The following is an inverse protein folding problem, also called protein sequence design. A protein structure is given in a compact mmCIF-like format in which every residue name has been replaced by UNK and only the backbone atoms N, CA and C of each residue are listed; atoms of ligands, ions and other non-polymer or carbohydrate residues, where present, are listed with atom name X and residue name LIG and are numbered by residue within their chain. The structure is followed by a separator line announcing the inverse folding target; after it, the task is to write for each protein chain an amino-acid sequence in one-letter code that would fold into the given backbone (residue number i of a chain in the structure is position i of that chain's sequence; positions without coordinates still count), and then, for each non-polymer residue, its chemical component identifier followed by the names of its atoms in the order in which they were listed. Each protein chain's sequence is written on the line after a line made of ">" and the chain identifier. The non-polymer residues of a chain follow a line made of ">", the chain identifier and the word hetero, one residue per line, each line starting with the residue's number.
data_IF_562164819359
#
_entry.id   IF_562164819359
#
_cell.length_a   1.000
_cell.length_b   1.000
_cell.length_c   1.000
_cell.angle_alpha   90.00
_cell.angle_beta   90.00
_cell.angle_gamma   90.00
#
_symmetry.space_group_name_H-M   'P 1'
#
loop_
_entity.id
_entity.type
_entity.pdbx_description
1 polymer ?
#
# COMPACT_ATOMS: atom_id res chain seq x y z
N UNK A 1 7.89 -50.21 -0.95
CA UNK A 1 7.27 -49.37 -0.07
C UNK A 1 7.99 -47.87 -0.40
N UNK A 2 7.37 -46.82 -0.53
CA UNK A 2 7.55 -45.23 -0.86
C UNK A 2 8.26 -44.75 -1.92
N UNK A 3 7.27 -44.73 -2.96
CA UNK A 3 7.13 -43.31 -3.86
C UNK A 3 7.26 -42.01 -2.90
N UNK A 4 8.09 -40.98 -3.60
CA UNK A 4 7.15 -39.99 -2.97
C UNK A 4 8.31 -39.20 -3.66
N UNK A 5 7.70 -38.90 -5.03
CA UNK A 5 8.02 -37.68 -6.29
C UNK A 5 7.75 -36.24 -5.94
N UNK A 6 8.31 -35.92 -5.29
CA UNK A 6 8.59 -34.22 -5.33
C UNK A 6 7.65 -32.96 -6.21
N UNK A 7 6.30 -33.20 -6.58
CA UNK A 7 5.98 -32.32 -7.52
C UNK A 7 6.26 -30.55 -7.20
N UNK A 8 7.27 -30.05 -7.98
CA UNK A 8 7.99 -28.73 -8.34
C UNK A 8 6.75 -28.73 -9.22
N UNK A 9 5.38 -28.01 -8.86
CA UNK A 9 4.67 -27.19 -9.41
C UNK A 9 5.31 -26.28 -9.85
N UNK A 10 5.38 -25.74 -10.94
CA UNK A 10 6.00 -24.54 -11.24
C UNK A 10 5.28 -23.19 -11.05
N UNK A 11 5.41 -22.32 -10.47
CA UNK A 11 4.27 -20.91 -9.89
C UNK A 11 3.51 -20.31 -11.41
N UNK A 12 4.27 -20.21 -12.19
CA UNK A 12 3.56 -19.47 -13.87
C UNK A 12 2.05 -20.56 -13.96
N UNK A 13 2.36 -21.89 -13.68
CA UNK A 13 1.02 -23.02 -14.16
C UNK A 13 -0.12 -23.00 -12.96
N UNK A 14 -0.09 -22.06 -11.90
CA UNK A 14 -1.18 -21.98 -10.80
C UNK A 14 -2.09 -20.59 -10.93
N UNK A 15 -1.22 -19.49 -11.62
CA UNK A 15 -1.67 -18.10 -11.98
C UNK A 15 -2.81 -17.97 -13.47
N UNK A 16 -2.52 -18.93 -14.32
CA UNK A 16 -3.30 -18.88 -15.60
C UNK A 16 -4.29 -20.17 -15.24
N UNK A 17 -4.37 -20.71 -14.71
CA UNK A 17 -5.49 -21.44 -14.17
C UNK A 17 -6.36 -21.15 -13.30
N UNK A 18 -6.36 -19.95 -12.76
CA UNK A 18 -6.75 -19.57 -11.43
C UNK A 18 -7.87 -18.20 -12.41
N UNK A 19 -7.24 -17.97 -13.47
CA UNK A 19 -7.81 -16.81 -14.00
C UNK A 19 -9.01 -17.04 -15.16
N UNK A 20 -8.50 -18.42 -15.74
CA UNK A 20 -9.78 -18.87 -16.90
C UNK A 20 -11.04 -19.59 -15.86
N UNK A 21 -10.59 -19.82 -14.67
CA UNK A 21 -11.60 -20.67 -13.37
C UNK A 21 -12.54 -19.45 -12.76
N UNK A 22 -12.18 -18.90 -12.41
CA UNK A 22 -12.49 -17.40 -11.48
C UNK A 22 -13.77 -17.07 -12.41
N UNK A 23 -14.99 -16.76 -12.01
CA UNK A 23 -15.92 -15.60 -12.80
C UNK A 23 -16.70 -14.66 -11.76
N UNK A 24 -16.85 -13.41 -12.14
CA UNK A 24 -17.29 -12.23 -11.82
C UNK A 24 -18.94 -12.31 -11.71
N UNK A 25 -19.60 -12.89 -11.05
CA UNK A 25 -21.80 -13.10 -10.91
C UNK A 25 -22.26 -11.65 -10.29
N UNK A 26 -21.59 -10.69 -9.19
CA UNK A 26 -22.12 -9.75 -9.55
C UNK A 26 -21.11 -9.02 -9.14
N UNK A 27 -20.84 -7.22 -9.53
CA UNK A 27 -20.02 -6.31 -8.70
C UNK A 27 -20.86 -5.10 -8.90
N UNK A 28 -19.93 -4.19 -7.89
CA UNK A 28 -20.51 -2.74 -7.72
C UNK A 28 -19.12 -1.84 -7.77
N UNK A 29 -18.48 -1.40 -8.63
CA UNK A 29 -17.15 -1.16 -8.44
C UNK A 29 -17.24 0.70 -8.90
N UNK A 30 -16.64 1.35 -8.36
CA UNK A 30 -16.17 2.58 -8.85
C UNK A 30 -14.39 3.22 -9.03
N UNK A 31 -14.16 3.58 -9.57
CA UNK A 31 -13.14 4.18 -9.85
C UNK A 31 -12.58 5.45 -9.03
N UNK A 32 -11.67 5.35 -7.53
CA UNK A 32 -11.78 6.33 -6.89
C UNK A 32 -10.06 7.18 -7.25
N UNK A 33 -9.68 7.69 -7.26
CA UNK A 33 -8.48 8.36 -7.13
C UNK A 33 -8.03 9.23 -5.76
N UNK A 34 -7.42 8.50 -5.32
CA UNK A 34 -6.63 9.00 -3.69
C UNK A 34 -5.63 9.42 -3.82
N UNK A 35 -4.89 9.89 -2.60
CA UNK A 35 -3.72 10.07 -2.47
C UNK A 35 -3.06 9.01 -1.80
N UNK A 36 -2.17 8.67 -2.31
CA UNK A 36 -1.22 7.46 -1.73
C UNK A 36 0.10 7.39 -1.77
N UNK A 37 1.27 7.27 -1.45
CA UNK A 37 2.63 7.23 -1.52
C UNK A 37 3.32 8.82 -2.19
N UNK A 38 4.80 8.65 -3.24
CA UNK A 38 5.31 10.22 -2.76
C UNK A 38 4.67 11.66 -3.60
N UNK A 39 3.76 11.15 -4.74
CA UNK A 39 3.37 12.54 -5.36
C UNK A 39 2.86 12.33 -6.91
N UNK A 40 1.41 11.70 -6.49
CA UNK A 40 0.18 11.46 -7.29
C UNK A 40 -0.66 11.08 -6.84
N UNK A 41 -1.63 11.14 -7.12
CA UNK A 41 -3.28 10.31 -6.83
C UNK A 41 -3.18 8.92 -7.35
N UNK A 42 -3.21 8.18 -6.49
CA UNK A 42 -3.31 6.49 -7.67
C UNK A 42 -4.71 6.69 -7.74
N UNK A 43 -5.55 5.87 -8.92
CA UNK A 43 -6.91 5.51 -9.07
C UNK A 43 -7.09 3.92 -8.75
N UNK A 44 -7.59 3.59 -7.83
CA UNK A 44 -7.81 2.57 -7.31
C UNK A 44 -9.58 2.16 -7.23
N UNK A 45 -9.97 1.22 -7.19
CA UNK A 45 -11.42 0.79 -6.76
C UNK A 45 -11.98 0.15 -5.73
N UNK A 46 -13.26 1.19 -5.86
CA UNK A 46 -14.48 1.22 -4.54
C UNK A 46 -15.41 0.27 -4.89
N UNK A 47 -15.59 -0.35 -3.45
CA UNK A 47 -17.27 -1.29 -3.95
C UNK A 47 -17.34 -2.53 -3.55
N UNK A 48 -17.89 -3.97 -4.35
CA UNK A 48 -18.35 -5.20 -4.10
C UNK A 48 -17.68 -5.64 -5.23
N UNK A 49 -17.21 -7.06 -5.18
CA UNK A 49 -17.38 -7.69 -6.33
C UNK A 49 -17.65 -8.84 -5.94
N UNK A 50 -18.27 -10.06 -6.74
CA UNK A 50 -18.81 -11.60 -5.99
C UNK A 50 -18.31 -12.32 -6.81
N UNK A 51 -17.78 -13.12 -6.81
CA UNK A 51 -16.61 -14.03 -7.59
C UNK A 51 -17.28 -15.67 -7.39
N UNK A 52 -17.28 -16.45 -8.52
CA UNK A 52 -17.77 -17.65 -8.08
C UNK A 52 -16.48 -18.65 -8.83
N UNK A 53 -16.91 -19.98 -9.01
CA UNK A 53 -15.78 -20.90 -9.77
C UNK A 53 -16.55 -21.50 -10.73
N UNK A 54 -16.27 -21.77 -11.89
CA UNK A 54 -16.99 -22.56 -13.37
C UNK A 54 -17.35 -23.42 -13.27
N UNK A 55 -17.95 -24.28 -13.60
CA UNK A 55 -18.19 -25.40 -13.18
C UNK A 55 -17.19 -26.72 -12.99
N UNK A 56 -16.44 -26.77 -14.36
CA UNK A 56 -15.25 -27.30 -14.20
C UNK A 56 -14.32 -27.31 -12.86
N UNK A 57 -14.15 -26.27 -12.65
CA UNK A 57 -13.54 -25.85 -11.28
C UNK A 57 -13.87 -26.44 -10.33
N UNK A 58 -15.09 -26.18 -9.37
CA UNK A 58 -15.87 -26.88 -8.84
C UNK A 58 -15.63 -28.55 -8.40
N UNK A 59 -15.30 -29.56 -9.44
CA UNK A 59 -14.92 -30.71 -9.74
C UNK A 59 -13.59 -30.88 -9.04
N UNK A 60 -12.36 -29.87 -8.57
CA UNK A 60 -10.84 -29.79 -8.35
C UNK A 60 -11.82 -29.09 -7.10
N UNK A 61 -11.83 -30.28 -5.64
CA UNK A 61 -12.16 -29.52 -4.26
C UNK A 61 -10.76 -29.32 -3.70
N UNK A 62 -9.61 -29.45 -3.83
CA UNK A 62 -8.02 -28.94 -3.60
C UNK A 62 -8.52 -27.38 -4.35
N UNK A 63 -8.87 -27.12 -5.33
CA UNK A 63 -8.97 -25.66 -5.71
C UNK A 63 -9.79 -24.81 -5.55
N UNK A 64 -11.15 -25.76 -5.17
CA UNK A 64 -11.66 -25.01 -4.27
C UNK A 64 -11.55 -24.43 -2.32
N UNK A 65 -11.26 -25.48 -1.99
CA UNK A 65 -10.52 -25.00 -0.45
C UNK A 65 -9.85 -23.92 -0.52
N UNK A 66 -8.61 -23.53 -1.90
CA UNK A 66 -7.71 -22.85 -2.02
C UNK A 66 -8.27 -21.72 -2.75
N UNK A 67 -9.17 -21.19 -2.96
CA UNK A 67 -10.27 -19.83 -3.58
C UNK A 67 -10.91 -19.82 -2.01
N UNK A 68 -11.68 -20.31 -1.49
CA UNK A 68 -12.26 -20.16 -0.39
C UNK A 68 -11.21 -19.62 0.52
N UNK A 69 -9.91 -20.12 0.67
CA UNK A 69 -9.20 -19.86 1.66
C UNK A 69 -8.34 -18.65 1.64
N UNK A 70 -7.92 -17.98 0.25
CA UNK A 70 -7.81 -16.49 -0.55
C UNK A 70 -8.93 -15.67 -0.12
N UNK A 71 -10.30 -16.11 -0.51
CA UNK A 71 -11.18 -15.07 0.01
C UNK A 71 -11.43 -14.79 1.79
N UNK A 72 -10.92 -15.95 2.38
CA UNK A 72 -10.97 -15.75 4.06
C UNK A 72 -9.39 -15.05 4.59
N UNK A 73 -8.78 -14.92 3.94
CA UNK A 73 -7.33 -14.39 3.96
C UNK A 73 -7.38 -12.90 3.72
N UNK A 74 -7.94 -12.57 2.43
CA UNK A 74 -8.22 -11.13 1.85
C UNK A 74 -8.05 -10.59 3.11
N UNK A 75 -9.58 -9.75 3.71
CA UNK A 75 -9.48 -8.89 4.82
C UNK A 75 -7.99 -8.60 5.59
N UNK A 76 -7.36 -9.56 6.15
CA UNK A 76 -6.09 -10.05 6.59
C UNK A 76 -5.13 -8.78 6.19
N UNK A 77 -4.55 -9.11 5.16
CA UNK A 77 -3.51 -9.01 4.03
C UNK A 77 -3.93 -7.47 2.68
N UNK A 78 -5.23 -7.49 3.04
CA UNK A 78 -5.66 -6.91 1.66
C UNK A 78 -5.68 -7.45 0.47
N UNK A 79 -5.99 -6.59 -0.84
CA UNK A 79 -5.93 -7.33 -2.53
C UNK A 79 -4.88 -5.88 -3.10
N UNK A 80 -4.21 -6.53 -3.64
CA UNK A 80 -3.45 -5.49 -4.56
C UNK A 80 -2.05 -5.10 -4.11
N UNK A 81 -2.07 -4.11 -4.71
CA UNK A 81 -0.66 -2.86 -4.25
C UNK A 81 -0.85 -1.92 -3.45
N UNK A 82 0.54 -1.88 -2.72
CA UNK A 82 0.30 -0.48 -1.43
C UNK A 82 -0.54 -0.92 -0.17
N UNK A 83 -0.93 -1.95 -0.34
CA UNK A 83 -1.53 -2.51 1.09
C UNK A 83 -1.19 -1.96 2.91
N UNK A 84 0.44 -1.77 2.35
CA UNK A 84 1.12 -0.85 3.58
C UNK A 84 0.55 0.01 3.53
N UNK A 85 0.05 1.31 2.83
CA UNK A 85 -0.35 2.76 3.02
C UNK A 85 -1.79 2.38 3.08
N UNK A 86 -2.02 1.23 3.17
CA UNK A 86 -3.93 1.53 3.21
C UNK A 86 -4.90 0.95 2.54
N UNK A 87 -4.05 1.20 1.55
CA UNK A 87 -4.82 0.64 0.28
C UNK A 87 -5.07 -0.58 -0.50
N UNK A 88 -6.36 -1.52 -0.71
CA UNK A 88 -6.61 -2.40 -0.49
C UNK A 88 -7.32 -3.49 0.06
N UNK A 89 -7.80 -1.92 1.21
CA UNK A 89 -8.43 -2.97 2.02
C UNK A 89 -9.71 -3.79 1.86
N UNK A 90 -9.92 -4.84 2.10
CA UNK A 90 -11.06 -6.37 1.92
C UNK A 90 -11.96 -6.32 2.89
N UNK A 91 -13.09 -6.65 2.72
CA UNK A 91 -13.98 -7.36 3.69
C UNK A 91 -14.70 -8.48 2.87
N UNK A 92 -15.36 -9.43 3.74
CA UNK A 92 -16.09 -10.34 3.00
C UNK A 92 -17.62 -10.14 3.86
N UNK A 93 -18.14 -9.91 2.39
CA UNK A 93 -20.12 -10.12 2.67
C UNK A 93 -20.46 -8.68 1.31
N UNK A 94 -21.28 -9.29 0.91
CA UNK A 94 -21.43 -8.37 -0.02
C UNK A 94 -22.17 -6.72 1.11
N UNK A 95 -22.35 -5.32 0.66
CA UNK A 95 -22.19 -4.32 1.27
C UNK A 95 -23.07 -3.04 0.41
N UNK A 96 -24.02 -2.70 -0.14
CA UNK A 96 -24.50 -1.90 -0.85
C UNK A 96 -24.22 -0.12 -0.52
N UNK A 97 -23.32 0.02 1.22
CA UNK A 97 -23.36 1.25 1.46
C UNK A 97 -22.59 2.06 0.16
N UNK A 98 -22.95 3.14 0.23
CA UNK A 98 -22.03 4.15 -1.10
C UNK A 98 -20.83 4.29 -0.12
N UNK A 99 -19.49 3.95 -1.30
CA UNK A 99 -18.47 3.73 -0.88
C UNK A 99 -17.58 5.27 -1.01
N UNK A 100 -17.75 6.24 0.28
CA UNK A 100 -17.36 7.20 0.20
C UNK A 100 -16.48 6.90 1.73
N UNK A 101 -15.20 5.73 1.79
CA UNK A 101 -14.88 5.14 2.15
C UNK A 101 -13.95 6.19 3.04
N UNK A 102 -14.00 7.14 4.05
CA UNK A 102 -13.07 7.76 5.02
C UNK A 102 -11.77 7.52 4.59
N UNK A 103 -10.72 8.07 4.27
CA UNK A 103 -9.41 7.94 4.32
C UNK A 103 -8.75 7.32 5.19
N UNK A 104 -8.64 5.82 5.22
CA UNK A 104 -7.98 5.22 6.44
C UNK A 104 -7.19 5.89 7.74
N UNK A 105 -7.69 5.64 8.77
CA UNK A 105 -6.95 6.45 9.99
C UNK A 105 -5.34 6.30 9.92
N UNK A 106 -4.64 5.33 9.47
CA UNK A 106 -3.60 5.37 9.00
C UNK A 106 -2.78 6.22 7.52
N UNK A 107 -3.67 6.77 6.83
CA UNK A 107 -3.50 7.24 6.15
C UNK A 107 -3.08 9.09 6.52
N UNK A 108 -4.64 9.42 7.19
CA UNK A 108 -4.87 10.42 7.81
C UNK A 108 -3.53 10.78 9.09
N UNK A 109 -3.22 9.57 9.63
CA UNK A 109 -2.08 10.17 10.50
C UNK A 109 -0.76 10.46 10.03
N UNK A 110 -0.70 9.46 8.67
CA UNK A 110 0.22 9.74 7.69
C UNK A 110 0.72 11.35 7.17
N UNK A 111 -0.50 11.84 6.48
CA UNK A 111 -0.53 12.99 5.87
C UNK A 111 -0.86 13.95 6.94
N UNK A 112 -1.30 13.59 8.17
CA UNK A 112 -0.47 14.64 9.22
C UNK A 112 0.43 14.82 9.76
N UNK A 113 1.41 13.65 9.53
CA UNK A 113 2.90 13.73 10.28
C UNK A 113 3.48 14.22 8.80
N UNK A 114 2.96 14.12 8.04
CA UNK A 114 4.30 14.95 6.51
C UNK A 114 4.00 16.21 7.24
N UNK A 115 2.71 16.75 7.03
CA UNK A 115 2.51 18.22 7.49
C UNK A 115 2.95 18.93 7.97
N UNK A 116 3.09 18.08 9.75
CA UNK A 116 3.65 18.86 10.34
C UNK A 116 4.89 18.61 10.37
N UNK A 117 5.47 17.66 9.73
CA UNK A 117 7.02 17.77 9.35
C UNK A 117 7.83 19.05 8.66
N UNK A 118 6.61 18.72 7.77
CA UNK A 118 7.03 19.93 6.66
C UNK A 118 7.08 21.41 7.01
N UNK A 119 6.20 21.75 7.79
CA UNK A 119 5.74 23.25 8.53
C UNK A 119 7.11 23.20 9.13
N UNK A 120 7.78 22.22 10.07
CA UNK A 120 9.20 22.49 10.57
C UNK A 120 10.89 22.56 9.92
N UNK A 121 10.53 22.02 8.93
CA UNK A 121 11.21 22.08 8.23
C UNK A 121 11.66 23.01 7.14
N UNK A 122 10.09 24.14 6.96
CA UNK A 122 10.28 24.85 6.46
C UNK A 122 10.63 26.00 6.84
N UNK A 123 10.31 26.08 8.58
CA UNK A 123 10.29 26.95 9.43
C UNK A 123 11.99 27.43 10.38
N UNK A 124 12.98 25.96 10.14
CA UNK A 124 13.82 26.23 10.05
C UNK A 124 14.67 26.27 8.78
N UNK A 125 14.60 26.26 7.85
CA UNK A 125 14.51 26.80 6.41
C UNK A 125 14.94 28.63 6.22
N UNK A 126 13.63 28.72 6.72
CA UNK A 126 12.90 30.70 6.35
C UNK A 126 14.04 31.06 6.27
N UNK A 127 15.45 31.38 6.11
CA UNK A 127 16.66 32.00 5.99
C UNK A 127 17.03 31.87 4.42
N UNK A 128 16.43 30.97 3.95
CA UNK A 128 16.91 30.14 2.59
C UNK A 128 16.06 30.10 1.28
N UNK A 129 15.23 31.16 1.46
CA UNK A 129 13.54 31.00 0.62
C UNK A 129 13.77 30.58 -0.71
N UNK A 130 12.85 29.97 -1.27
CA UNK A 130 12.98 29.37 -2.52
C UNK A 130 11.95 28.18 -2.78
N UNK A 131 11.52 27.96 -3.89
CA UNK A 131 10.91 26.93 -4.23
C UNK A 131 11.37 25.27 -4.58
N UNK A 132 12.64 25.44 -4.47
CA UNK A 132 13.64 24.56 -4.11
C UNK A 132 13.85 24.26 -2.42
N UNK A 133 13.38 24.95 -1.44
CA UNK A 133 13.57 24.66 -0.65
C UNK A 133 12.67 24.25 0.51
N UNK A 134 11.29 24.53 0.06
CA UNK A 134 9.95 23.62 0.18
C UNK A 134 9.84 22.10 -0.51
N UNK A 135 10.58 22.02 -1.87
CA UNK A 135 10.33 20.72 -2.54
C UNK A 135 11.11 19.74 -1.22
N UNK A 136 12.42 20.11 -1.27
CA UNK A 136 13.42 19.84 -0.30
C UNK A 136 13.05 19.21 1.34
N UNK A 137 12.55 19.81 1.80
CA UNK A 137 11.58 20.20 3.01
C UNK A 137 10.64 19.16 3.36
N UNK A 138 9.76 19.05 2.08
CA UNK A 138 8.54 17.80 1.77
C UNK A 138 8.82 16.72 1.47
N UNK A 139 9.75 16.30 0.62
CA UNK A 139 10.62 15.15 0.57
C UNK A 139 11.21 14.72 1.66
N UNK A 140 12.03 15.28 2.65
CA UNK A 140 12.71 15.03 4.08
C UNK A 140 11.34 14.63 4.75
N UNK A 141 10.15 15.68 4.85
CA UNK A 141 9.22 14.96 5.82
C UNK A 141 8.51 13.78 5.09
N UNK A 142 8.49 13.47 4.11
CA UNK A 142 7.91 12.22 3.63
C UNK A 142 8.48 11.33 3.57
N UNK A 143 9.99 11.10 3.37
CA UNK A 143 10.85 10.26 4.02
C UNK A 143 10.90 9.87 5.64
N UNK A 144 11.14 10.76 6.34
CA UNK A 144 11.04 10.83 7.59
C UNK A 144 9.67 9.97 8.59
N UNK A 145 8.28 10.68 7.97
CA UNK A 145 7.30 10.12 7.87
C UNK A 145 6.77 8.41 8.18
N UNK A 146 7.05 8.20 7.00
CA UNK A 146 6.87 6.85 6.00
C UNK A 146 8.11 6.16 7.00
N UNK A 147 9.03 6.08 7.14
CA UNK A 147 10.12 5.60 7.83
C UNK A 147 9.45 5.33 9.64
N UNK A 148 9.15 6.37 9.99
CA UNK A 148 8.36 6.32 11.70
C UNK A 148 7.65 5.51 11.70
N UNK A 149 6.38 5.34 10.63
CA UNK A 149 5.22 4.82 10.33
C UNK A 149 6.18 2.69 9.86
N UNK A 150 6.99 2.63 9.88
CA UNK A 150 7.56 1.38 9.85
C UNK A 150 8.15 0.73 8.30
N UNK A 151 7.63 1.83 7.76
CA UNK A 151 8.04 1.72 6.02
C UNK A 151 9.65 1.46 5.70
N UNK A 152 10.23 0.15 4.56
CA UNK A 152 11.66 -0.16 4.95
C UNK A 152 12.53 1.20 3.64
N UNK A 153 13.25 1.64 4.30
CA UNK A 153 13.84 2.42 3.47
C UNK A 153 14.19 2.34 1.50
N UNK A 154 14.11 1.08 1.16
CA UNK A 154 13.57 0.80 0.31
C UNK A 154 12.81 0.55 -1.11
N UNK A 155 11.55 0.66 -0.12
CA UNK A 155 10.37 0.35 -0.27
C UNK A 155 10.28 2.33 -0.48
N UNK A 156 10.70 2.87 0.29
CA UNK A 156 10.83 4.60 0.15
C UNK A 156 11.14 4.75 -0.93
N UNK A 157 12.67 4.59 -0.77
CA UNK A 157 12.74 4.47 -2.74
C UNK A 157 12.66 4.46 -3.54
N UNK A 158 12.52 3.19 -3.69
CA UNK A 158 11.66 2.71 -4.95
C UNK A 158 10.41 3.64 -5.74
N UNK A 159 9.45 3.95 -4.16
CA UNK A 159 7.80 4.24 -4.48
C UNK A 159 8.26 6.14 -5.00
N UNK A 160 9.78 6.46 -4.19
CA UNK A 160 10.07 7.43 -4.53
C UNK A 160 10.97 8.10 -5.71
N UNK A 161 11.33 7.35 -6.43
CA UNK A 161 11.83 7.60 -7.57
C UNK A 161 13.74 8.03 -7.34
N UNK A 162 13.97 7.46 -5.81
CA UNK A 162 15.53 7.81 -5.47
C UNK A 162 16.37 6.71 -5.42
N UNK A 163 17.69 6.79 -5.47
CA UNK A 163 18.16 6.00 -5.33
C UNK A 163 18.53 5.73 -3.66
N UNK A 164 18.95 4.65 -3.52
CA UNK A 164 18.35 3.86 -1.91
C UNK A 164 19.64 4.94 -1.19
N UNK A 165 20.77 5.12 -1.67
CA UNK A 165 21.56 6.25 -0.82
C UNK A 165 20.99 7.21 -0.48
N UNK A 166 20.27 7.80 -1.25
CA UNK A 166 19.74 9.05 -1.26
C UNK A 166 18.70 8.87 -0.36
N UNK A 167 17.98 8.12 0.00
CA UNK A 167 16.82 8.26 0.47
C UNK A 167 17.31 7.84 2.40
N UNK A 168 18.35 7.29 2.10
CA UNK A 168 19.16 7.05 3.97
C UNK A 168 19.41 8.51 3.94
N UNK A 169 20.09 9.02 3.34
CA UNK A 169 20.98 10.23 3.66
C UNK A 169 19.80 11.21 3.90
N UNK A 170 18.34 11.15 3.16
CA UNK A 170 17.28 12.39 3.51
C UNK A 170 16.98 11.96 4.88
N UNK A 171 16.63 10.22 5.01
CA UNK A 171 16.08 9.70 6.27
C UNK A 171 17.06 10.15 7.60
N UNK A 172 18.59 10.30 7.44
CA UNK A 172 19.32 10.34 8.73
C UNK A 172 19.34 11.80 8.90
N UNK A 173 19.27 12.84 7.82
CA UNK A 173 19.35 14.52 8.15
C UNK A 173 17.73 15.10 8.27
N UNK A 174 16.86 14.62 8.15
CA UNK A 174 15.71 14.62 8.29
C UNK A 174 15.69 14.69 10.20
N UNK A 175 16.01 13.13 10.22
CA UNK A 175 15.93 13.27 11.46
C UNK A 175 16.83 13.59 12.78
N UNK A 176 18.02 14.00 12.03
CA UNK A 176 19.02 15.09 12.83
C UNK A 176 18.26 16.61 13.28
N UNK A 177 17.47 17.03 11.98
CA UNK A 177 16.67 18.15 12.48
C UNK A 177 15.87 18.21 12.37
N UNK A 178 14.62 17.35 13.10
CA UNK A 178 13.65 16.94 13.65
C UNK A 178 14.15 17.05 15.27
N UNK A 179 15.56 16.54 15.60
CA UNK A 179 15.95 16.43 17.00
C UNK A 179 16.58 17.24 17.39
N UNK A 180 16.52 18.51 16.75
CA UNK A 180 17.44 19.69 17.12
C UNK A 180 16.56 20.49 18.12
N UNK A 181 15.56 20.52 18.06
CA UNK A 181 14.44 20.98 18.54
C UNK A 181 13.86 20.32 19.93
N UNK A 182 14.00 19.22 20.18
CA UNK A 182 13.48 18.49 21.29
C UNK A 182 14.64 18.21 22.38
N UNK A 183 15.61 19.42 22.59
CA UNK A 183 16.30 19.94 23.19
C UNK A 183 16.58 21.32 23.42
N UNK A 184 15.50 21.94 22.87
CA UNK A 184 15.30 23.71 22.77
C UNK A 184 13.93 24.05 23.49
N UNK A 185 13.58 23.09 23.99
CA UNK A 185 12.44 22.74 25.20
C UNK A 185 12.50 22.99 26.32
#
# INVERSE_FOLDING_TARGET
>A
MKHSAGRTSTQDQTHDGFRESVIITRHHLQSVKTVAGKRGSVTGFTGAIELSLSKIALEDLEYVQLFMALGRLAPYCGTGHKTTFGLGQTRLGWSSATTEAPPSTLQNLLAQRIAALTEHFLTQRKRTGGERAMAIAETWATVLARRELGESLRDIATDLGLPYETAKTYAKLARKAAETVSHSA
#
